data_IF_746488409349
#
_entry.id   IF_746488409349
#
_cell.length_a   1.000
_cell.length_b   1.000
_cell.length_c   1.000
_cell.angle_alpha   90.00
_cell.angle_beta   90.00
_cell.angle_gamma   90.00
#
_symmetry.space_group_name_H-M   'P 1'
#
loop_
_entity.id
_entity.type
_entity.pdbx_description
1 polymer ?
#
# COMPACT_ATOMS: atom_id res chain seq x y z
N UNK A 1 36.79 7.79 19.07
CA UNK A 1 35.51 9.32 18.48
C UNK A 1 35.43 10.05 19.19
N UNK A 2 35.28 11.31 18.51
CA UNK A 2 35.48 12.54 19.24
C UNK A 2 34.13 12.91 19.98
N UNK A 3 33.85 13.05 21.12
CA UNK A 3 32.60 13.36 21.95
C UNK A 3 32.16 14.86 22.34
N UNK A 4 31.07 15.30 22.20
CA UNK A 4 30.89 16.69 23.01
C UNK A 4 29.79 16.19 23.99
N UNK A 5 29.95 16.77 25.15
CA UNK A 5 28.83 17.10 26.57
C UNK A 5 27.90 17.64 26.14
N UNK A 6 26.14 16.77 25.93
CA UNK A 6 25.03 17.41 25.72
C UNK A 6 24.46 17.33 27.47
N UNK A 7 23.15 18.25 27.47
CA UNK A 7 22.52 18.26 29.05
C UNK A 7 20.72 18.45 28.58
N UNK A 8 20.42 17.34 29.12
CA UNK A 8 19.01 17.04 29.24
C UNK A 8 18.24 17.12 30.92
N UNK A 9 17.21 17.28 31.14
CA UNK A 9 16.86 17.05 32.39
C UNK A 9 17.14 15.84 33.24
N UNK A 10 18.03 14.98 32.16
CA UNK A 10 18.57 13.68 33.25
C UNK A 10 19.95 13.75 33.93
N UNK A 11 20.63 15.32 33.02
CA UNK A 11 22.15 15.45 33.39
C UNK A 11 22.77 15.01 31.86
N UNK A 12 24.14 14.83 32.10
CA UNK A 12 25.02 14.88 30.89
C UNK A 12 25.19 13.58 30.46
N UNK A 13 25.47 13.46 28.85
CA UNK A 13 25.56 12.37 27.81
C UNK A 13 26.41 12.77 27.17
N UNK A 14 27.52 12.09 26.95
CA UNK A 14 28.54 12.27 25.73
C UNK A 14 28.36 11.65 24.78
N UNK A 15 27.89 12.72 23.07
CA UNK A 15 27.22 12.70 21.93
C UNK A 15 28.68 12.33 21.28
N UNK A 16 28.52 11.32 20.11
CA UNK A 16 29.42 12.22 18.85
C UNK A 16 29.88 13.21 18.57
N UNK A 17 30.84 13.72 17.98
CA UNK A 17 31.01 15.51 17.98
C UNK A 17 30.54 15.70 16.50
N UNK A 18 30.10 14.45 15.71
CA UNK A 18 29.40 15.22 14.42
C UNK A 18 27.84 15.17 14.57
N UNK A 19 27.74 14.13 15.53
CA UNK A 19 25.99 13.81 15.27
C UNK A 19 25.58 15.08 15.57
N UNK A 20 23.85 15.20 14.43
CA UNK A 20 23.10 16.67 14.75
C UNK A 20 22.12 16.38 16.24
N UNK A 21 21.88 15.14 16.06
CA UNK A 21 20.67 15.03 17.35
C UNK A 21 21.83 15.34 18.60
N UNK A 22 20.80 15.25 19.90
CA UNK A 22 21.80 15.32 21.20
C UNK A 22 20.89 14.39 22.04
N UNK A 23 21.14 15.14 23.34
CA UNK A 23 21.04 14.37 24.75
C UNK A 23 20.05 13.00 24.75
N UNK A 24 18.79 13.56 24.13
CA UNK A 24 17.81 12.64 24.53
C UNK A 24 17.85 11.31 23.31
N UNK A 25 17.83 11.94 22.03
CA UNK A 25 18.14 10.87 20.83
C UNK A 25 19.74 10.14 21.20
N UNK A 26 20.38 10.59 22.07
CA UNK A 26 21.93 9.76 22.36
C UNK A 26 21.37 8.60 23.44
N UNK A 27 20.38 8.94 24.42
CA UNK A 27 20.02 8.60 25.60
C UNK A 27 18.65 7.27 25.11
N UNK A 28 18.33 7.26 24.36
CA UNK A 28 17.49 6.28 23.47
C UNK A 28 18.15 5.59 22.53
N UNK A 29 19.25 5.81 22.12
CA UNK A 29 20.04 4.97 21.41
C UNK A 29 20.62 3.36 22.44
N UNK A 30 20.93 4.34 23.76
CA UNK A 30 21.68 3.33 24.64
C UNK A 30 20.36 2.60 25.08
N UNK A 31 19.22 2.77 25.54
CA UNK A 31 17.70 2.45 26.13
C UNK A 31 17.20 1.41 25.01
N UNK A 32 17.00 1.61 24.30
CA UNK A 32 16.48 0.75 22.75
C UNK A 32 17.08 0.21 22.17
N UNK A 33 17.83 -0.77 22.36
CA UNK A 33 18.97 -1.65 21.65
C UNK A 33 18.06 -3.02 21.19
N UNK A 34 16.79 -2.76 20.53
CA UNK A 34 15.94 -4.10 19.86
C UNK A 34 15.85 -3.48 18.64
N UNK A 35 16.05 -5.13 18.47
CA UNK A 35 15.60 -5.05 16.26
C UNK A 35 16.32 -4.24 16.00
N UNK A 36 16.29 -4.03 14.43
CA UNK A 36 17.23 -2.83 13.60
C UNK A 36 16.18 -2.14 12.30
N UNK A 37 15.00 -2.52 13.08
CA UNK A 37 14.31 -1.19 12.09
C UNK A 37 13.79 0.06 12.54
N UNK A 38 14.38 1.16 11.77
CA UNK A 38 14.09 1.98 12.07
C UNK A 38 13.26 2.89 11.78
N UNK A 39 12.30 4.46 11.60
CA UNK A 39 11.54 4.81 11.27
C UNK A 39 12.08 4.62 9.58
N UNK A 40 11.00 4.57 9.06
CA UNK A 40 10.74 5.03 7.33
C UNK A 40 11.27 6.31 7.09
N UNK A 41 12.12 6.62 6.18
CA UNK A 41 12.39 7.81 5.56
C UNK A 41 10.83 8.75 5.52
N UNK A 42 9.77 7.99 5.02
CA UNK A 42 8.74 8.92 4.59
C UNK A 42 8.12 9.34 5.93
N UNK A 43 8.19 8.83 6.99
CA UNK A 43 8.13 9.13 8.20
C UNK A 43 8.86 10.22 8.86
N UNK A 44 10.65 10.52 8.20
CA UNK A 44 11.61 11.73 8.68
C UNK A 44 10.56 12.85 8.06
N UNK A 45 10.33 12.61 6.74
CA UNK A 45 10.54 13.17 5.70
C UNK A 45 8.72 13.96 6.26
N UNK A 46 8.05 13.24 6.81
CA UNK A 46 6.57 14.04 7.26
C UNK A 46 6.94 14.87 8.35
N UNK A 47 7.69 14.30 9.74
CA UNK A 47 7.81 14.80 10.72
C UNK A 47 8.28 16.74 10.50
N UNK A 48 9.83 16.42 9.24
CA UNK A 48 9.98 17.53 8.67
C UNK A 48 8.78 18.55 8.75
N UNK A 49 7.96 18.51 7.72
CA UNK A 49 6.67 18.90 7.22
C UNK A 49 6.16 19.75 8.63
N UNK A 50 5.93 18.58 9.32
CA UNK A 50 5.40 18.97 10.47
C UNK A 50 6.20 20.18 11.38
N UNK A 51 7.26 20.00 11.80
CA UNK A 51 7.90 21.10 12.25
C UNK A 51 8.10 22.63 11.27
N UNK A 52 8.23 22.39 9.65
CA UNK A 52 8.38 23.60 9.41
C UNK A 52 6.68 24.28 9.41
N UNK A 53 5.78 23.59 9.12
CA UNK A 53 4.43 24.17 9.63
C UNK A 53 4.07 25.00 10.82
N UNK A 54 4.50 23.90 11.85
CA UNK A 54 4.04 24.42 12.74
C UNK A 54 5.17 26.01 13.27
N UNK A 55 6.58 25.93 12.72
CA UNK A 55 7.48 26.91 12.75
C UNK A 55 6.80 28.26 11.70
N UNK A 56 6.46 28.32 11.29
CA UNK A 56 5.40 29.20 10.23
C UNK A 56 4.53 29.98 10.90
N UNK A 57 3.52 28.84 11.54
CA UNK A 57 1.74 29.02 12.25
C UNK A 57 2.44 29.44 13.70
N UNK A 58 3.57 29.39 13.95
CA UNK A 58 3.76 29.91 15.44
C UNK A 58 4.29 31.35 15.44
N UNK A 59 5.16 31.92 13.88
CA UNK A 59 5.84 32.53 13.96
C UNK A 59 4.93 34.11 13.33
N UNK A 60 3.47 33.55 12.43
CA UNK A 60 2.68 34.32 12.00
C UNK A 60 1.50 34.87 13.58
N UNK A 61 1.57 33.60 14.08
CA UNK A 61 0.82 33.45 15.79
C UNK A 61 1.54 34.90 16.91
N UNK A 62 3.18 34.91 16.41
CA UNK A 62 3.79 35.75 17.45
C UNK A 62 4.24 34.88 18.46
N UNK A 63 4.47 33.87 18.62
CA UNK A 63 4.65 32.46 19.58
C UNK A 63 5.79 32.06 19.14
N UNK A 64 6.93 32.59 18.53
CA UNK A 64 8.23 32.97 18.30
C UNK A 64 8.91 33.56 17.37
N UNK A 65 9.71 34.31 17.78
CA UNK A 65 10.27 35.33 16.78
C UNK A 65 10.72 34.90 15.51
N UNK A 66 10.10 35.81 14.73
CA UNK A 66 9.88 35.57 12.94
C UNK A 66 11.97 34.84 12.78
N UNK A 67 12.54 35.78 13.33
CA UNK A 67 14.35 35.18 12.56
C UNK A 67 14.86 33.96 13.07
N UNK A 68 13.85 33.59 14.08
CA UNK A 68 14.19 31.70 14.22
C UNK A 68 13.35 31.16 13.75
N UNK A 69 12.24 31.45 13.73
CA UNK A 69 11.39 30.72 12.42
C UNK A 69 11.85 30.31 11.32
N UNK A 70 12.35 31.53 10.34
CA UNK A 70 13.53 31.40 9.08
C UNK A 70 13.96 30.12 9.80
N UNK A 71 15.24 30.23 10.49
CA UNK A 71 15.98 29.24 10.77
C UNK A 71 15.99 27.44 10.56
N UNK A 72 14.53 27.78 11.52
CA UNK A 72 13.41 26.44 11.82
C UNK A 72 13.22 26.07 10.78
N UNK A 73 12.49 26.92 9.70
CA UNK A 73 11.93 26.41 8.50
C UNK A 73 12.89 25.83 7.18
N UNK A 74 13.95 26.67 7.74
CA UNK A 74 15.18 25.97 6.44
C UNK A 74 16.06 24.97 6.89
N UNK A 75 16.02 24.49 8.09
CA UNK A 75 16.62 23.41 8.61
C UNK A 75 15.71 22.16 8.64
N UNK A 76 14.40 22.83 8.66
CA UNK A 76 13.56 21.50 8.09
C UNK A 76 13.08 20.78 7.19
N UNK A 77 13.82 22.23 5.84
CA UNK A 77 13.89 22.35 4.60
C UNK A 77 14.72 20.60 4.43
N UNK A 78 16.26 20.85 5.06
CA UNK A 78 17.10 20.34 4.95
C UNK A 78 16.87 18.74 5.08
N UNK A 79 16.16 18.07 6.67
CA UNK A 79 15.30 17.05 7.01
C UNK A 79 14.18 16.67 6.05
N UNK A 80 13.91 17.55 5.40
CA UNK A 80 12.36 17.13 3.97
C UNK A 80 13.36 16.48 2.92
N UNK A 81 14.09 17.36 2.43
CA UNK A 81 14.88 16.90 1.52
C UNK A 81 15.84 15.59 1.93
N UNK A 82 16.06 15.00 2.84
CA UNK A 82 16.64 14.16 3.16
C UNK A 82 18.63 14.39 3.47
N UNK A 83 18.66 15.01 3.22
CA UNK A 83 20.46 15.25 3.82
C UNK A 83 20.72 15.03 5.20
N UNK A 84 20.10 15.01 5.91
CA UNK A 84 20.38 14.41 7.26
C UNK A 84 20.00 12.89 7.83
N UNK A 85 18.88 12.46 6.37
CA UNK A 85 18.60 11.09 6.86
C UNK A 85 19.35 9.99 7.81
N UNK A 86 21.13 9.78 8.01
CA UNK A 86 21.40 9.37 8.48
C UNK A 86 21.67 9.67 10.57
N UNK A 87 20.88 11.22 10.32
CA UNK A 87 20.87 11.63 11.67
C UNK A 87 19.39 11.34 12.78
N UNK A 88 18.64 10.52 11.75
CA UNK A 88 17.43 9.54 12.46
C UNK A 88 18.05 8.27 12.83
N UNK A 89 18.74 8.21 13.87
CA UNK A 89 19.62 6.79 14.33
C UNK A 89 18.36 5.36 14.94
N UNK A 90 17.22 6.52 15.39
CA UNK A 90 16.34 5.67 16.42
C UNK A 90 15.73 4.36 15.71
N UNK A 91 15.31 3.27 16.52
CA UNK A 91 14.71 2.27 16.12
C UNK A 91 13.13 2.27 16.18
N UNK A 92 12.14 1.67 15.43
CA UNK A 92 10.97 1.34 15.80
C UNK A 92 10.38 1.27 17.21
N UNK A 93 11.48 0.34 17.49
CA UNK A 93 10.57 -0.52 19.40
C UNK A 93 11.51 0.58 20.34
N UNK A 94 10.77 1.69 20.38
CA UNK A 94 11.38 2.82 21.39
C UNK A 94 10.06 3.17 22.23
N UNK A 95 10.14 4.09 22.71
CA UNK A 95 8.77 4.83 23.52
C UNK A 95 7.63 4.75 22.63
N UNK A 96 6.29 4.21 23.17
CA UNK A 96 5.14 4.06 22.32
C UNK A 96 4.69 5.14 22.12
N UNK A 97 4.66 6.51 22.46
CA UNK A 97 4.16 7.74 22.18
C UNK A 97 5.22 7.87 20.23
N UNK A 98 6.14 7.64 20.57
CA UNK A 98 7.41 8.19 19.69
C UNK A 98 7.96 9.78 19.92
N UNK A 99 8.15 9.81 21.27
CA UNK A 99 8.89 11.08 21.91
C UNK A 99 9.95 11.24 21.77
N UNK A 100 10.76 9.72 21.54
CA UNK A 100 12.23 9.84 21.12
C UNK A 100 12.44 10.37 20.05
N UNK A 101 12.04 9.67 19.00
CA UNK A 101 11.41 10.01 17.68
C UNK A 101 11.59 12.04 17.24
N UNK A 102 10.35 12.02 18.04
CA UNK A 102 9.57 13.54 17.84
C UNK A 102 11.35 14.28 18.26
N UNK A 103 11.72 14.00 19.83
CA UNK A 103 12.62 14.72 20.44
C UNK A 103 14.35 14.77 19.11
N UNK A 104 14.42 13.83 18.92
CA UNK A 104 15.46 13.83 17.67
C UNK A 104 15.32 14.46 16.33
N UNK A 105 13.86 14.81 16.10
CA UNK A 105 13.67 15.49 15.02
C UNK A 105 13.73 17.19 15.77
N UNK A 106 13.05 17.05 16.56
CA UNK A 106 13.81 18.20 17.36
C UNK A 106 15.23 19.16 17.44
N UNK A 107 16.20 17.55 17.97
CA UNK A 107 17.07 18.30 18.09
C UNK A 107 18.04 18.50 17.12
N UNK A 108 17.93 17.91 15.80
CA UNK A 108 18.64 17.75 14.44
C UNK A 108 18.06 19.51 13.85
N UNK A 109 17.02 19.47 14.12
CA UNK A 109 16.67 21.12 13.55
C UNK A 109 17.06 22.26 14.68
N UNK A 110 16.55 21.65 15.59
CA UNK A 110 17.90 22.63 16.47
C UNK A 110 19.26 23.17 16.13
N UNK A 111 19.95 22.05 16.04
CA UNK A 111 21.34 22.18 16.07
C UNK A 111 22.12 22.73 14.13
N UNK A 112 20.77 22.37 13.04
CA UNK A 112 20.99 22.66 12.23
C UNK A 112 20.97 24.02 12.37
N UNK A 113 19.96 25.24 12.41
CA UNK A 113 19.18 26.09 12.51
C UNK A 113 20.54 26.46 13.58
N UNK A 114 20.98 26.33 14.84
CA UNK A 114 22.06 26.57 15.58
C UNK A 114 23.18 26.77 14.77
N UNK A 115 23.40 26.25 13.82
CA UNK A 115 24.71 26.21 13.03
C UNK A 115 24.78 27.14 12.29
N UNK A 116 23.70 27.52 11.11
CA UNK A 116 23.05 28.56 10.48
C UNK A 116 23.32 29.89 11.08
N UNK A 117 23.00 29.98 12.63
CA UNK A 117 23.40 31.16 13.06
C UNK A 117 24.99 31.60 13.73
N UNK A 118 25.63 30.23 13.33
CA UNK A 118 26.90 30.39 13.90
C UNK A 118 27.76 29.99 15.19
N UNK A 119 26.59 29.12 15.58
CA UNK A 119 26.49 29.07 16.91
C UNK A 119 27.03 27.29 17.06
N UNK A 120 27.71 26.58 18.17
CA UNK A 120 28.39 25.83 18.15
C UNK A 120 26.97 24.65 18.21
N UNK A 121 27.67 23.58 17.86
CA UNK A 121 26.30 22.08 18.60
C UNK A 121 26.19 22.22 19.76
N UNK A 122 24.70 21.27 20.24
CA UNK A 122 24.56 21.63 21.64
C UNK A 122 24.51 22.53 22.70
N UNK A 123 24.86 24.09 21.81
CA UNK A 123 24.48 25.30 22.20
C UNK A 123 22.93 25.30 23.12
N UNK A 124 22.28 25.08 21.88
CA UNK A 124 20.69 24.81 22.34
C UNK A 124 19.87 26.54 22.36
N UNK A 125 20.96 27.34 21.44
CA UNK A 125 20.68 28.82 21.79
C UNK A 125 21.01 29.38 20.32
N UNK A 126 20.28 29.84 19.26
CA UNK A 126 19.32 30.92 20.53
C UNK A 126 18.15 29.97 20.19
N UNK A 127 18.37 29.03 19.09
CA UNK A 127 17.20 27.79 18.79
C UNK A 127 17.18 26.88 19.94
N UNK A 128 15.85 26.52 20.92
CA UNK A 128 16.17 25.82 21.86
C UNK A 128 15.49 24.44 21.06
N UNK A 129 15.52 23.53 21.53
CA UNK A 129 14.66 21.88 20.87
C UNK A 129 12.89 22.08 21.46
N UNK A 130 13.22 22.23 22.14
CA UNK A 130 11.52 22.62 23.24
C UNK A 130 10.86 23.84 22.82
N UNK A 131 11.54 24.84 23.02
CA UNK A 131 10.76 25.85 23.41
C UNK A 131 10.46 26.72 22.06
N UNK A 132 11.29 26.52 20.72
CA UNK A 132 10.89 26.99 19.76
C UNK A 132 10.69 25.81 18.33
N UNK A 133 11.49 24.85 18.78
CA UNK A 133 11.24 23.67 17.87
C UNK A 133 9.79 22.72 17.49
N UNK A 134 10.17 22.36 18.93
CA UNK A 134 8.35 22.22 19.27
C UNK A 134 7.50 22.84 20.17
N UNK A 135 7.14 24.31 19.77
CA UNK A 135 6.65 25.39 20.15
C UNK A 135 5.20 24.76 20.00
N UNK A 136 4.15 25.02 20.54
CA UNK A 136 2.39 24.79 20.52
C UNK A 136 2.57 23.22 20.26
N UNK A 137 3.95 22.34 20.18
CA UNK A 137 3.21 20.89 19.90
C UNK A 137 3.45 19.89 21.38
N UNK A 138 2.59 18.69 21.56
CA UNK A 138 3.32 17.78 22.17
C UNK A 138 3.61 16.59 21.24
N UNK A 139 4.68 15.65 21.85
CA UNK A 139 4.86 14.35 20.68
C UNK A 139 3.65 13.54 20.49
N UNK A 140 2.39 13.68 21.61
CA UNK A 140 1.45 12.87 21.46
C UNK A 140 0.14 13.47 20.26
N UNK A 141 0.68 14.53 19.62
CA UNK A 141 -0.34 15.26 18.75
C UNK A 141 0.71 15.51 17.35
N UNK A 142 2.22 15.86 17.74
CA UNK A 142 2.83 15.79 16.82
C UNK A 142 3.08 14.61 15.98
N UNK A 143 3.27 13.08 16.33
CA UNK A 143 3.83 12.21 16.15
C UNK A 143 2.95 11.43 15.20
N UNK A 144 1.38 11.68 15.63
CA UNK A 144 0.17 10.65 14.73
C UNK A 144 -0.25 11.25 13.85
N UNK A 145 0.38 13.00 13.99
CA UNK A 145 0.05 13.91 12.42
C UNK A 145 1.27 14.06 11.46
N UNK A 146 2.59 13.39 11.96
CA UNK A 146 3.58 12.93 10.61
C UNK A 146 3.19 11.25 10.66
N UNK A 147 2.44 10.51 11.21
CA UNK A 147 1.76 9.31 10.64
C UNK A 147 0.82 9.37 9.72
N UNK A 148 -0.28 10.48 9.58
CA UNK A 148 -1.12 10.67 9.16
C UNK A 148 -0.87 11.20 7.69
N UNK A 149 0.29 12.75 7.72
CA UNK A 149 1.27 13.23 6.87
C UNK A 149 1.45 12.27 5.94
N UNK A 150 2.93 11.10 6.57
CA UNK A 150 3.59 10.11 5.52
C UNK A 150 2.66 9.33 5.18
N UNK A 151 1.62 9.10 5.40
CA UNK A 151 0.52 7.59 4.98
C UNK A 151 0.10 8.47 3.58
N UNK A 152 -0.54 9.74 3.94
CA UNK A 152 -1.24 10.95 2.87
C UNK A 152 -0.38 10.80 1.66
N UNK A 153 0.87 11.26 1.78
CA UNK A 153 1.84 11.13 1.13
C UNK A 153 2.07 10.16 -0.22
N UNK A 154 2.30 9.09 0.97
CA UNK A 154 2.73 7.66 0.28
C UNK A 154 2.06 6.90 -0.73
N UNK A 155 0.48 7.21 -0.43
CA UNK A 155 -0.64 6.60 -1.07
C UNK A 155 -1.12 7.48 -2.09
N UNK A 156 -0.59 9.34 -2.15
CA UNK A 156 -1.18 9.56 -3.70
C UNK A 156 0.34 9.60 -4.12
N UNK A 157 1.53 9.93 -3.80
CA UNK A 157 2.53 9.78 -4.57
C UNK A 157 3.06 8.72 -5.21
N UNK A 158 2.92 7.26 -4.40
CA UNK A 158 3.14 6.42 -4.64
C UNK A 158 2.25 5.35 -4.84
N UNK A 159 1.37 4.66 -3.97
CA UNK A 159 0.35 3.42 -4.48
C UNK A 159 -0.66 4.04 -5.20
N UNK A 160 -1.73 4.77 -5.19
CA UNK A 160 -2.36 5.66 -6.21
C UNK A 160 -2.09 5.06 -7.66
N UNK A 161 -0.92 6.18 -7.90
CA UNK A 161 -0.38 6.12 -9.29
C UNK A 161 -0.13 4.71 -9.51
N UNK A 162 0.81 3.48 -9.03
CA UNK A 162 0.99 2.48 -9.04
C UNK A 162 0.03 1.40 -9.34
N UNK A 163 -1.16 1.69 -8.36
CA UNK A 163 -2.50 1.20 -8.89
C UNK A 163 -3.12 1.31 -10.21
N UNK A 164 -3.41 2.77 -10.33
CA UNK A 164 -3.77 3.25 -11.27
C UNK A 164 -2.92 2.75 -13.07
N UNK A 165 -1.46 2.68 -12.58
CA UNK A 165 -0.86 1.91 -14.01
C UNK A 165 -1.21 0.88 -14.78
N UNK A 166 -1.01 -0.14 -13.54
CA UNK A 166 -1.61 -1.33 -13.39
C UNK A 166 -2.76 -1.55 -14.11
N UNK A 167 -3.64 -1.30 -13.19
CA UNK A 167 -5.35 -1.27 -13.86
C UNK A 167 -5.70 -0.64 -15.22
N UNK A 168 -4.98 0.23 -15.63
CA UNK A 168 -4.88 1.05 -17.26
C UNK A 168 -4.15 0.12 -17.90
N UNK A 169 -3.24 -0.69 -17.66
CA UNK A 169 -2.32 -1.94 -18.51
C UNK A 169 -3.20 -2.87 -18.47
N UNK A 170 -4.20 -3.83 -17.45
CA UNK A 170 -4.81 -4.89 -17.33
C UNK A 170 -6.06 -4.77 -18.51
N UNK A 171 -6.86 -3.06 -18.21
CA UNK A 171 -8.07 -2.78 -19.11
C UNK A 171 -7.36 -2.46 -20.91
N UNK A 172 -6.29 -1.90 -20.89
CA UNK A 172 -5.88 -2.39 -22.30
C UNK A 172 -5.81 -3.97 -22.79
N UNK A 173 -5.28 -4.71 -21.94
CA UNK A 173 -5.20 -6.13 -22.19
C UNK A 173 -6.75 -6.90 -22.42
N UNK A 174 -7.91 -5.75 -21.21
CA UNK A 174 -9.12 -6.59 -21.52
C UNK A 174 -9.60 -6.43 -22.74
N UNK A 175 -9.20 -5.45 -23.45
CA UNK A 175 -10.04 -4.94 -24.81
C UNK A 175 -9.19 -5.63 -25.95
N UNK A 176 -7.98 -5.78 -25.78
CA UNK A 176 -7.47 -6.44 -26.74
C UNK A 176 -7.92 -7.83 -26.62
N UNK A 177 -7.89 -8.66 -25.85
CA UNK A 177 -8.54 -9.99 -25.51
C UNK A 177 -9.81 -10.64 -25.65
N UNK A 178 -10.68 -9.28 -26.14
CA UNK A 178 -12.19 -8.73 -25.91
C UNK A 178 -12.76 -9.87 -26.86
N UNK A 179 -12.09 -10.56 -27.97
CA UNK A 179 -12.34 -11.43 -29.02
C UNK A 179 -12.04 -12.85 -28.99
N UNK A 180 -11.26 -13.21 -27.14
CA UNK A 180 -10.92 -14.43 -27.57
C UNK A 180 -11.66 -14.91 -26.78
N UNK A 181 -12.32 -16.31 -27.16
CA UNK A 181 -13.40 -17.07 -26.37
C UNK A 181 -12.03 -18.33 -25.49
N UNK A 182 -12.16 -18.34 -24.64
CA UNK A 182 -11.94 -19.66 -23.40
C UNK A 182 -13.14 -19.95 -22.83
N UNK A 183 -12.33 -21.25 -22.12
CA UNK A 183 -12.99 -22.22 -21.37
C UNK A 183 -13.23 -21.17 -19.90
N UNK A 184 -14.00 -21.17 -19.52
CA UNK A 184 -14.12 -20.89 -17.81
C UNK A 184 -13.85 -21.96 -17.05
N UNK A 185 -13.26 -21.69 -16.01
CA UNK A 185 -12.93 -22.99 -14.56
C UNK A 185 -13.59 -22.41 -13.51
N UNK A 186 -14.70 -23.06 -12.63
CA UNK A 186 -14.84 -22.87 -11.22
C UNK A 186 -14.56 -24.18 -10.80
N UNK A 187 -14.15 -23.75 -9.45
CA UNK A 187 -14.33 -25.47 -8.62
C UNK A 187 -12.12 -25.83 -9.35
N UNK A 188 -11.76 -25.30 -10.15
CA UNK A 188 -10.61 -25.44 -11.29
C UNK A 188 -10.93 -26.51 -12.02
N UNK A 189 -12.30 -27.03 -12.33
CA UNK A 189 -13.18 -27.64 -13.48
C UNK A 189 -13.61 -27.06 -14.54
N UNK A 190 -13.22 -27.69 -15.60
CA UNK A 190 -14.06 -26.45 -16.61
C UNK A 190 -15.38 -26.63 -16.58
N UNK A 191 -15.90 -25.27 -17.21
CA UNK A 191 -16.93 -24.69 -17.30
C UNK A 191 -17.74 -23.69 -18.83
N UNK A 192 -18.86 -22.87 -18.54
CA UNK A 192 -18.85 -22.01 -19.36
C UNK A 192 -17.88 -21.99 -20.51
N UNK A 193 -17.98 -20.90 -21.85
CA UNK A 193 -17.23 -20.18 -22.21
C UNK A 193 -17.60 -18.80 -21.16
N UNK A 194 -15.97 -17.79 -21.98
CA UNK A 194 -16.26 -16.66 -21.35
C UNK A 194 -15.10 -15.88 -22.25
N UNK A 195 -15.07 -14.55 -22.64
CA UNK A 195 -13.90 -13.97 -23.27
C UNK A 195 -12.51 -13.81 -22.41
N UNK A 196 -11.61 -14.12 -22.89
CA UNK A 196 -10.16 -13.69 -22.31
C UNK A 196 -10.42 -12.23 -21.38
N UNK A 197 -11.11 -11.21 -22.37
CA UNK A 197 -10.97 -9.99 -22.54
C UNK A 197 -12.41 -9.90 -20.85
N UNK A 198 -13.62 -10.77 -20.82
CA UNK A 198 -13.98 -10.60 -19.82
C UNK A 198 -13.45 -11.07 -18.10
N UNK A 199 -12.54 -12.26 -18.79
CA UNK A 199 -11.70 -12.30 -17.54
C UNK A 199 -11.05 -11.70 -17.26
N UNK A 200 -10.13 -10.49 -17.78
CA UNK A 200 -8.99 -9.70 -17.30
C UNK A 200 -9.69 -8.16 -16.83
N UNK A 201 -11.62 -8.19 -17.60
CA UNK A 201 -12.18 -6.93 -17.18
C UNK A 201 -12.64 -7.53 -15.50
N UNK A 202 -12.72 -8.47 -14.85
CA UNK A 202 -12.80 -8.69 -13.43
C UNK A 202 -11.69 -8.22 -12.63
N UNK A 203 -10.39 -8.24 -13.11
CA UNK A 203 -9.57 -7.95 -11.85
C UNK A 203 -9.32 -6.31 -12.72
N UNK A 204 -9.45 -5.73 -13.35
CA UNK A 204 -9.62 -4.36 -13.79
C UNK A 204 -10.78 -3.73 -12.80
N UNK A 205 -11.84 -4.13 -12.41
CA UNK A 205 -12.97 -3.75 -11.69
C UNK A 205 -12.49 -4.12 -10.30
N UNK A 206 -12.04 -5.06 -9.62
CA UNK A 206 -11.11 -5.53 -8.55
C UNK A 206 -10.30 -4.19 -8.14
N UNK A 207 -9.31 -3.65 -9.15
CA UNK A 207 -8.40 -2.37 -8.55
C UNK A 207 -8.76 -1.62 -8.40
N UNK A 208 -10.49 -1.10 -9.50
CA UNK A 208 -11.09 0.68 -9.67
C UNK A 208 -11.45 0.27 -8.03
N UNK A 209 -11.93 -0.87 -7.66
CA UNK A 209 -12.55 -0.76 -6.38
C UNK A 209 -11.84 -0.42 -5.09
N UNK A 210 -10.09 -1.43 -5.08
CA UNK A 210 -8.80 -0.64 -4.98
C UNK A 210 -8.70 0.86 -4.48
N UNK A 211 -8.82 1.25 -5.52
CA UNK A 211 -9.09 2.52 -5.72
C UNK A 211 -10.16 3.78 -4.64
N UNK A 212 -11.18 3.04 -4.91
CA UNK A 212 -12.15 3.35 -4.40
C UNK A 212 -12.01 3.79 -2.57
N UNK A 213 -11.28 2.58 -2.43
CA UNK A 213 -10.95 1.99 -0.92
C UNK A 213 -9.67 3.14 -0.30
N UNK A 214 -9.34 3.14 -1.26
CA UNK A 214 -7.63 3.76 -0.81
C UNK A 214 -8.15 5.42 -0.83
N UNK A 215 -9.74 5.78 -1.13
CA UNK A 215 -9.81 7.32 -1.14
C UNK A 215 -10.23 7.23 0.11
N UNK A 216 -11.27 6.62 0.45
CA UNK A 216 -12.12 6.32 1.46
C UNK A 216 -11.02 6.21 2.77
N UNK A 217 -9.78 5.71 2.77
CA UNK A 217 -8.76 6.02 3.84
C UNK A 217 -8.36 7.14 3.89
N UNK A 218 -8.20 7.87 2.78
CA UNK A 218 -7.78 9.09 2.93
C UNK A 218 -8.78 10.10 3.76
N UNK A 219 -9.60 9.98 3.42
CA UNK A 219 -10.55 11.08 4.21
C UNK A 219 -10.47 11.25 5.65
N UNK A 220 -10.08 9.67 6.56
CA UNK A 220 -10.14 10.04 7.70
C UNK A 220 -8.30 10.25 8.13
N UNK A 221 -7.57 9.76 6.96
CA UNK A 221 -6.10 10.45 7.48
C UNK A 221 -6.02 11.50 6.96
N UNK A 222 -6.83 12.43 6.41
CA UNK A 222 -6.42 14.09 6.67
C UNK A 222 -6.63 14.66 7.76
N UNK A 223 -7.69 14.02 8.57
CA UNK A 223 -8.01 14.66 10.16
C UNK A 223 -6.47 14.67 11.28
N UNK A 224 -6.16 15.59 11.52
CA UNK A 224 -4.68 16.23 11.83
C UNK A 224 -5.36 16.33 13.66
N UNK A 225 -4.57 15.41 14.10
CA UNK A 225 -4.37 15.86 15.87
C UNK A 225 -3.59 17.14 16.33
N UNK A 226 -2.83 17.19 15.31
CA UNK A 226 -1.96 18.90 15.62
C UNK A 226 -2.65 19.67 16.63
N UNK A 227 -2.26 20.23 17.64
CA UNK A 227 -3.01 21.19 18.52
C UNK A 227 -4.00 20.71 19.39
N UNK A 228 -4.11 19.31 19.75
CA UNK A 228 -4.05 18.61 20.94
C UNK A 228 -3.36 18.81 22.31
N UNK A 229 -2.57 19.09 21.85
CA UNK A 229 -1.49 18.52 22.92
C UNK A 229 -0.89 17.74 23.41
N UNK A 230 -1.07 17.23 24.72
CA UNK A 230 -0.50 16.23 26.16
C UNK A 230 -1.72 15.75 25.67
N UNK A 231 -3.06 16.32 26.03
CA UNK A 231 -4.53 15.00 26.25
C UNK A 231 -5.76 15.56 25.20
N UNK A 232 -5.63 16.15 24.05
CA UNK A 232 -6.37 16.46 23.37
C UNK A 232 -6.97 17.91 23.74
N UNK A 233 -6.96 18.88 24.58
CA UNK A 233 -7.52 19.87 25.64
C UNK A 233 -6.54 21.43 24.69
N UNK A 234 -5.30 21.27 24.14
CA UNK A 234 -4.48 22.03 23.31
C UNK A 234 -4.04 23.17 24.36
N UNK A 235 -3.96 22.80 25.61
CA UNK A 235 -3.17 23.38 26.75
C UNK A 235 -1.78 23.88 26.43
N UNK A 236 -1.51 25.20 26.33
CA UNK A 236 -0.15 25.74 25.82
C UNK A 236 -0.39 26.23 24.59
N UNK A 237 -1.06 25.60 23.49
CA UNK A 237 -1.27 26.07 22.27
C UNK A 237 -2.32 27.37 22.02
N UNK A 238 -2.13 28.11 21.01
CA UNK A 238 -2.55 29.21 21.09
C UNK A 238 -3.98 28.73 20.09
N UNK A 239 -5.17 29.62 20.29
CA UNK A 239 -6.21 29.09 19.79
C UNK A 239 -6.45 28.70 18.55
N UNK A 240 -5.80 29.05 17.52
CA UNK A 240 -6.48 29.49 16.01
C UNK A 240 -5.14 28.50 15.36
N UNK A 241 -3.77 28.01 16.61
CA UNK A 241 -3.03 26.84 16.02
C UNK A 241 -3.50 25.50 15.33
N UNK A 242 -4.46 25.41 15.70
CA UNK A 242 -4.55 23.96 14.90
C UNK A 242 -4.90 24.18 13.84
N UNK A 243 -5.81 25.25 13.22
CA UNK A 243 -6.64 25.55 11.96
C UNK A 243 -5.23 25.94 10.96
N UNK A 244 -4.30 27.14 11.44
CA UNK A 244 -3.54 27.30 10.68
C UNK A 244 -2.81 26.44 10.38
N UNK A 245 -1.99 25.84 11.32
CA UNK A 245 -1.23 24.60 11.37
C UNK A 245 -1.60 23.42 10.21
N UNK A 246 -2.61 23.05 9.95
CA UNK A 246 -3.28 22.10 9.36
C UNK A 246 -3.42 22.96 7.61
N UNK A 247 -3.50 23.80 7.68
CA UNK A 247 -3.71 24.66 6.52
C UNK A 247 -2.44 25.03 5.83
N UNK A 248 -1.58 25.09 6.57
CA UNK A 248 0.25 25.20 6.32
C UNK A 248 0.61 23.90 5.91
N UNK A 249 -0.02 22.59 6.07
CA UNK A 249 0.04 21.36 5.92
C UNK A 249 0.04 20.95 4.42
N UNK A 250 -1.63 21.64 4.40
CA UNK A 250 -2.10 21.91 3.06
C UNK A 250 -1.51 22.47 2.06
N UNK A 251 -0.82 23.58 2.13
CA UNK A 251 0.19 24.99 1.17
C UNK A 251 1.25 23.68 1.11
N UNK A 252 1.75 23.35 1.98
CA UNK A 252 3.11 22.73 1.66
C UNK A 252 3.31 21.59 0.87
N UNK A 253 1.66 21.06 1.05
CA UNK A 253 1.39 19.22 0.66
C UNK A 253 1.08 19.15 -0.68
N UNK A 254 0.08 20.18 -1.10
CA UNK A 254 -1.48 19.99 -1.97
C UNK A 254 -2.46 19.03 -1.43
N UNK A 255 -2.56 18.62 -0.45
CA UNK A 255 -3.52 17.39 0.20
C UNK A 255 -4.39 18.34 1.24
N UNK A 256 -5.42 18.09 1.22
CA UNK A 256 -6.74 18.50 2.13
C UNK A 256 -6.27 18.41 3.32
N UNK A 257 -5.81 18.47 4.28
CA UNK A 257 -5.47 18.33 5.69
C UNK A 257 -6.66 19.04 6.60
N UNK A 258 -7.08 19.05 7.83
CA UNK A 258 -8.02 19.80 8.49
C UNK A 258 -7.36 19.32 9.49
N UNK A 259 -7.73 20.43 10.40
CA UNK A 259 -8.08 20.06 12.01
C UNK A 259 -8.83 18.68 12.42
N UNK A 260 -8.08 17.74 13.22
CA UNK A 260 -9.20 16.62 13.64
C UNK A 260 -10.82 17.39 14.46
N UNK A 261 -11.80 16.90 13.98
CA UNK A 261 -12.87 17.50 14.98
C UNK A 261 -13.22 17.00 16.46
N UNK A 262 -12.23 15.67 16.75
CA UNK A 262 -12.19 15.71 18.19
C UNK A 262 -10.53 15.22 18.13
N UNK A 263 -10.25 15.91 18.94
CA UNK A 263 -8.29 15.91 19.18
C UNK A 263 -8.74 14.71 20.49
N UNK A 264 -9.41 14.14 21.13
CA UNK A 264 -9.03 13.01 22.28
C UNK A 264 -8.99 11.51 21.67
N UNK A 265 -10.76 11.50 20.81
CA UNK A 265 -10.31 10.69 19.67
C UNK A 265 -9.28 10.27 18.55
N UNK A 266 -8.64 11.42 18.32
CA UNK A 266 -7.64 11.63 17.48
C UNK A 266 -5.97 11.36 18.13
N UNK A 267 -6.08 11.42 19.27
CA UNK A 267 -4.90 11.07 20.47
C UNK A 267 -4.79 9.88 21.13
N UNK A 268 -6.50 9.40 21.36
CA UNK A 268 -6.39 7.94 22.52
C UNK A 268 -6.81 6.75 21.22
N UNK A 269 -7.26 6.98 20.40
CA UNK A 269 -7.54 6.10 19.42
C UNK A 269 -6.68 5.90 18.23
N UNK A 270 -6.52 5.42 17.11
CA UNK A 270 -5.67 4.78 16.01
C UNK A 270 -6.53 4.99 14.34
N UNK A 271 -7.64 4.70 14.53
CA UNK A 271 -9.15 4.53 13.48
C UNK A 271 -8.88 4.99 12.43
N UNK A 272 -8.18 6.31 12.20
CA UNK A 272 -7.88 5.97 11.04
C UNK A 272 -7.09 5.18 10.27
N UNK A 273 -5.64 5.01 10.86
CA UNK A 273 -4.73 4.17 10.57
C UNK A 273 -4.82 2.47 10.53
N UNK A 274 -6.14 2.58 11.14
CA UNK A 274 -6.62 0.96 11.38
C UNK A 274 -7.85 0.80 9.87
N UNK A 275 -7.78 1.97 9.78
CA UNK A 275 -9.17 1.53 8.62
C UNK A 275 -8.42 1.50 7.45
N UNK A 276 -7.34 2.67 7.05
CA UNK A 276 -6.33 2.51 5.88
C UNK A 276 -5.73 1.14 6.01
N UNK A 277 -5.13 0.29 7.19
CA UNK A 277 -4.60 -0.59 6.87
C UNK A 277 -5.62 -2.02 6.64
N UNK A 278 -6.87 -1.67 6.87
CA UNK A 278 -7.92 -2.32 6.15
C UNK A 278 -8.18 -2.83 4.54
N UNK A 279 -8.31 -0.99 4.11
CA UNK A 279 -8.09 -0.45 2.65
C UNK A 279 -7.29 -1.48 1.62
N UNK A 280 -5.59 -1.22 2.19
CA UNK A 280 -4.65 -1.72 2.10
C UNK A 280 -4.56 -3.42 1.70
N UNK A 281 -5.29 -4.24 2.89
CA UNK A 281 -5.01 -5.73 3.02
C UNK A 281 -6.73 -6.10 1.70
N UNK A 282 -7.59 -5.61 1.64
CA UNK A 282 -8.31 -5.17 0.55
C UNK A 282 -7.97 -5.78 -0.52
N UNK A 283 -6.86 -4.33 -0.95
CA UNK A 283 -6.31 -4.09 -2.54
C UNK A 283 -5.31 -5.27 -2.49
N UNK A 284 -4.33 -6.01 -1.18
CA UNK A 284 -3.63 -7.00 -1.46
C UNK A 284 -4.57 -7.93 -1.56
N UNK A 285 -5.23 -8.34 -0.88
CA UNK A 285 -5.96 -9.58 -1.51
C UNK A 285 -6.62 -9.88 -2.99
N UNK A 286 -6.70 -8.58 -4.18
CA UNK A 286 -7.28 -8.51 -4.68
C UNK A 286 -6.09 -8.76 -6.00
N UNK A 287 -4.61 -8.31 -5.34
CA UNK A 287 -3.83 -8.46 -6.00
C UNK A 287 -3.18 -9.86 -5.89
N UNK A 288 -3.38 -10.77 -5.04
CA UNK A 288 -3.37 -12.18 -4.66
C UNK A 288 -3.96 -12.85 -5.92
N UNK A 289 -5.26 -12.71 -5.86
CA UNK A 289 -5.82 -13.29 -6.89
C UNK A 289 -5.63 -13.74 -7.99
N UNK A 290 -5.45 -11.99 -8.77
CA UNK A 290 -4.48 -11.47 -10.16
C UNK A 290 -3.21 -12.30 -10.15
N UNK A 291 -2.43 -12.13 -9.53
CA UNK A 291 -1.10 -12.94 -9.22
C UNK A 291 -1.40 -14.40 -9.70
N UNK A 292 -2.04 -14.71 -8.79
CA UNK A 292 -2.43 -16.31 -8.93
C UNK A 292 -2.97 -16.93 -10.30
N UNK A 293 -3.78 -16.25 -10.76
CA UNK A 293 -4.46 -16.19 -11.94
C UNK A 293 -3.26 -16.66 -13.05
N UNK A 294 -2.67 -15.34 -13.14
CA UNK A 294 -1.97 -15.18 -13.95
C UNK A 294 -0.67 -16.23 -14.29
N UNK A 295 -0.54 -16.50 -12.93
CA UNK A 295 0.72 -17.71 -12.65
C UNK A 295 -0.09 -19.19 -13.18
N UNK A 296 -1.09 -19.83 -12.87
CA UNK A 296 -1.73 -20.85 -12.53
C UNK A 296 -1.86 -20.49 -14.41
N UNK A 297 -2.46 -19.56 -15.09
CA UNK A 297 -3.25 -19.36 -16.72
C UNK A 297 -1.54 -19.92 -17.58
N UNK A 298 -0.29 -19.32 -17.17
CA UNK A 298 0.84 -19.40 -17.97
C UNK A 298 1.53 -20.61 -17.24
N UNK A 299 1.22 -21.76 -16.52
CA UNK A 299 2.31 -22.67 -16.01
C UNK A 299 2.34 -23.64 -17.18
N UNK A 300 2.96 -24.29 -17.47
CA UNK A 300 3.31 -24.76 -18.30
C UNK A 300 5.63 -24.82 -18.84
N UNK A 301 5.64 -25.06 -20.31
CA UNK A 301 4.94 -25.02 -20.92
C UNK A 301 4.05 -27.00 -21.53
N UNK A 302 4.38 -27.66 -21.02
CA UNK A 302 3.76 -28.81 -21.45
C UNK A 302 3.08 -29.37 -21.00
N UNK A 303 2.88 -29.23 -19.37
CA UNK A 303 2.25 -30.09 -18.63
C UNK A 303 1.49 -28.93 -17.66
N UNK A 304 0.71 -28.13 -18.14
CA UNK A 304 -0.20 -26.66 -16.92
C UNK A 304 -1.20 -26.96 -18.53
N UNK A 305 -1.85 -25.47 -17.64
CA UNK A 305 -2.85 -24.87 -18.45
C UNK A 305 -2.57 -24.41 -20.01
N UNK A 306 -1.24 -23.17 -19.85
CA UNK A 306 -0.32 -22.81 -20.82
C UNK A 306 -1.76 -22.01 -21.31
N UNK A 307 -2.45 -21.19 -21.12
CA UNK A 307 -3.75 -20.49 -21.61
C UNK A 307 -2.90 -18.81 -21.83
N UNK A 308 -1.83 -18.80 -21.05
CA UNK A 308 -1.26 -17.12 -21.02
C UNK A 308 0.58 -17.58 -21.45
N UNK A 309 1.08 -16.78 -21.96
CA UNK A 309 2.53 -16.68 -22.17
C UNK A 309 2.77 -15.42 -21.37
N UNK A 310 4.02 -15.19 -20.18
CA UNK A 310 4.64 -14.15 -19.73
C UNK A 310 5.88 -13.71 -20.17
N UNK A 311 6.25 -12.56 -19.50
CA UNK A 311 7.98 -12.48 -20.04
C UNK A 311 8.62 -13.35 -19.41
N UNK A 312 10.13 -13.38 -20.26
CA UNK A 312 10.70 -14.09 -19.66
C UNK A 312 12.16 -13.17 -19.08
N UNK A 313 12.51 -12.40 -18.07
CA UNK A 313 12.68 -11.76 -17.14
C UNK A 313 14.74 -12.19 -16.58
N UNK A 314 14.53 -13.34 -16.59
CA UNK A 314 15.61 -14.35 -15.86
C UNK A 314 15.15 -15.32 -16.30
N UNK A 315 16.77 -16.18 -16.02
CA UNK A 315 17.19 -17.77 -15.82
C UNK A 315 16.01 -18.26 -14.66
N UNK A 316 15.02 -19.17 -15.28
CA UNK A 316 14.12 -19.54 -14.10
C UNK A 316 14.63 -20.51 -12.99
N UNK A 317 15.89 -21.46 -14.25
CA UNK A 317 16.53 -22.64 -13.01
C UNK A 317 18.23 -22.92 -13.30
N UNK A 318 18.69 -23.25 -12.27
CA UNK A 318 20.12 -22.95 -12.01
C UNK A 318 20.70 -24.48 -13.02
N UNK A 319 19.82 -25.18 -13.04
CA UNK A 319 19.82 -26.74 -13.60
C UNK A 319 19.58 -27.06 -14.88
N UNK A 320 18.18 -26.56 -15.46
CA UNK A 320 17.05 -26.71 -16.31
C UNK A 320 17.09 -25.45 -17.17
N UNK A 321 17.83 -25.65 -18.09
CA UNK A 321 18.18 -24.57 -19.27
C UNK A 321 17.42 -24.39 -19.91
N UNK A 322 16.53 -23.32 -19.89
CA UNK A 322 15.22 -22.54 -20.96
C UNK A 322 13.65 -23.07 -20.60
N UNK A 323 13.77 -23.31 -18.54
CA UNK A 323 13.01 -22.95 -17.90
C UNK A 323 13.04 -21.42 -17.40
N UNK A 324 10.97 -21.10 -17.50
CA UNK A 324 11.07 -19.74 -16.84
C UNK A 324 10.13 -20.01 -15.74
N UNK A 325 10.20 -19.19 -15.08
CA UNK A 325 9.30 -19.04 -13.40
C UNK A 325 8.16 -17.94 -14.03
N UNK A 326 7.22 -17.85 -13.22
CA UNK A 326 6.61 -16.26 -12.87
C UNK A 326 6.56 -15.76 -11.64
N UNK A 327 7.87 -15.11 -11.95
CA UNK A 327 8.64 -14.56 -10.95
C UNK A 327 8.19 -13.87 -10.19
N UNK A 328 7.53 -12.93 -11.04
CA UNK A 328 6.41 -11.20 -10.55
C UNK A 328 5.54 -11.87 -9.83
N UNK A 329 4.33 -12.82 -10.29
CA UNK A 329 3.19 -13.19 -9.84
C UNK A 329 4.29 -13.96 -8.37
N UNK A 330 4.90 -14.53 -8.01
CA UNK A 330 5.61 -14.95 -6.70
C UNK A 330 6.28 -14.46 -5.80
N UNK A 331 6.63 -12.94 -6.29
CA UNK A 331 7.06 -12.06 -5.61
C UNK A 331 5.56 -11.01 -4.91
N UNK A 332 5.11 -11.04 -5.73
CA UNK A 332 3.40 -10.18 -5.29
C UNK A 332 2.96 -10.83 -4.74
N UNK A 333 2.81 -12.51 -4.72
CA UNK A 333 1.78 -13.12 -3.71
C UNK A 333 2.81 -13.05 -2.18
N UNK A 334 4.07 -12.75 -2.03
CA UNK A 334 4.77 -12.50 -0.76
C UNK A 334 4.44 -11.25 -0.42
N UNK A 335 4.26 -10.63 -1.22
CA UNK A 335 4.04 -9.13 -0.34
C UNK A 335 3.19 -9.30 -0.10
N UNK A 336 1.69 -9.67 -0.75
CA UNK A 336 0.49 -9.96 -0.05
C UNK A 336 0.93 -10.32 1.37
N UNK A 337 1.03 -11.48 1.35
CA UNK A 337 1.39 -12.47 3.07
C UNK A 337 1.97 -11.33 3.72
N UNK A 338 2.84 -10.53 3.46
CA UNK A 338 3.34 -9.46 4.83
C UNK A 338 2.67 -8.42 5.08
N UNK A 339 1.40 -8.21 4.13
CA UNK A 339 0.56 -7.27 4.22
C UNK A 339 0.07 -7.38 5.04
N UNK A 340 -0.66 -8.64 4.86
CA UNK A 340 -1.76 -9.20 5.43
C UNK A 340 -1.24 -9.83 7.04
N UNK A 341 -0.16 -10.14 7.20
CA UNK A 341 0.64 -10.06 8.85
C UNK A 341 0.88 -8.51 9.32
N UNK A 342 1.03 -7.57 8.71
CA UNK A 342 1.41 -5.89 9.23
C UNK A 342 0.10 -5.61 9.45
N UNK A 343 -1.31 -5.75 8.35
CA UNK A 343 -2.61 -5.66 8.92
C UNK A 343 -2.68 -6.10 10.68
N UNK A 344 -2.77 -7.16 10.65
CA UNK A 344 -2.48 -7.78 12.01
C UNK A 344 -2.26 -7.30 12.71
N UNK A 345 -0.76 -6.87 12.73
CA UNK A 345 -0.10 -6.31 13.29
C UNK A 345 -1.22 -4.69 14.26
N UNK A 346 -1.38 -3.78 13.04
CA UNK A 346 -1.73 -2.83 13.32
C UNK A 346 -3.46 -2.89 14.11
N UNK A 347 -3.95 -4.24 13.43
CA UNK A 347 -5.15 -4.07 14.87
C UNK A 347 -4.98 -4.56 15.73
N UNK A 348 -4.16 -4.97 16.24
CA UNK A 348 -3.73 -5.25 17.28
C UNK A 348 -3.58 -4.49 18.57
N UNK A 349 -2.04 -3.55 17.77
CA UNK A 349 -1.79 -2.37 18.01
C UNK A 349 -2.80 -1.10 18.11
N UNK A 350 -3.76 -1.01 17.41
CA UNK A 350 -4.82 -0.23 17.33
C UNK A 350 -5.92 -0.36 18.46
N UNK A 351 -5.99 -1.34 18.41
CA UNK A 351 -7.25 -1.81 19.61
C UNK A 351 -6.16 -1.63 21.20
N UNK A 352 -5.23 -1.23 21.20
CA UNK A 352 -4.29 -1.21 22.71
C UNK A 352 -4.02 0.03 22.68
N UNK A 353 -5.23 1.34 22.78
CA UNK A 353 -5.53 2.35 23.72
C UNK A 353 -5.46 2.55 24.77
N UNK A 354 -4.73 3.37 25.72
CA UNK A 354 -5.19 3.27 27.03
C UNK A 354 -5.58 4.83 26.98
N UNK A 355 -7.09 5.40 27.80
CA UNK A 355 -7.43 6.43 28.27
C UNK A 355 -6.74 7.59 26.88
N UNK A 356 -6.31 8.02 27.05
CA UNK A 356 -5.93 9.43 26.25
C UNK A 356 -5.40 9.54 25.11
N UNK A 357 -4.36 8.45 25.61
CA UNK A 357 -3.12 8.07 24.43
C UNK A 357 -3.17 6.93 24.18
N UNK A 358 -2.94 5.98 22.83
CA UNK A 358 -2.31 4.74 22.16
C UNK A 358 -1.17 4.89 21.90
N UNK A 359 -0.32 4.49 22.82
CA UNK A 359 1.43 4.22 22.87
C UNK A 359 2.04 3.19 22.00
N UNK A 360 1.25 2.31 20.81
CA UNK A 360 1.90 1.52 19.91
C UNK A 360 1.67 2.65 18.56
N UNK A 361 1.95 4.09 18.55
CA UNK A 361 2.41 4.38 17.03
C UNK A 361 3.78 4.46 16.60
N UNK A 362 4.70 3.86 17.02
CA UNK A 362 6.19 3.59 16.12
C UNK A 362 5.73 1.74 15.62
N UNK A 363 5.16 1.10 16.17
CA UNK A 363 4.98 0.09 15.07
C UNK A 363 3.61 0.18 14.35
N UNK A 364 2.88 0.35 14.63
CA UNK A 364 1.64 1.45 13.60
C UNK A 364 1.98 1.94 12.64
N UNK A 365 2.96 3.09 12.20
CA UNK A 365 3.42 3.76 11.67
C UNK A 365 4.63 2.52 10.13
N UNK A 366 5.34 1.96 11.14
CA UNK A 366 6.17 1.32 10.45
C UNK A 366 5.09 0.34 9.48
N UNK A 367 4.79 -0.63 10.08
CA UNK A 367 3.43 -1.28 9.15
C UNK A 367 3.19 -1.19 8.26
N UNK A 368 2.25 0.29 8.35
CA UNK A 368 1.25 1.12 7.42
C UNK A 368 2.50 1.66 6.27
N UNK A 369 3.45 2.23 6.72
CA UNK A 369 4.07 2.30 5.49
C UNK A 369 4.90 1.10 4.68
N UNK A 370 5.45 0.59 5.35
CA UNK A 370 6.04 -0.43 4.58
C UNK A 370 4.80 -1.55 3.89
N UNK A 371 3.64 -1.48 4.49
CA UNK A 371 2.44 -2.11 3.49
C UNK A 371 2.07 -1.34 2.36
N UNK A 372 2.38 0.33 2.29
CA UNK A 372 2.10 1.40 1.31
C UNK A 372 2.90 1.27 0.14
N UNK A 373 4.27 0.82 0.54
CA UNK A 373 5.79 0.71 -0.44
C UNK A 373 5.59 -0.13 -0.94
N UNK A 374 5.04 -1.53 -0.33
CA UNK A 374 5.65 -3.23 -0.70
C UNK A 374 4.62 -3.00 -1.41
N UNK A 375 3.20 -2.64 -1.56
CA UNK A 375 2.10 -2.80 -2.53
C UNK A 375 2.51 -1.76 -3.96
N UNK A 376 2.89 -0.55 -3.41
CA UNK A 376 3.13 0.24 -4.32
C UNK A 376 4.65 -0.19 -5.56
N UNK A 377 5.45 -0.85 -5.20
CA UNK A 377 6.59 -1.42 -5.86
C UNK A 377 6.38 -2.64 -6.40
N UNK A 378 5.68 -3.39 -5.73
CA UNK A 378 4.53 -4.86 -6.32
C UNK A 378 4.09 -4.58 -7.32
N UNK A 379 3.04 -3.75 -7.50
CA UNK A 379 2.40 -3.04 -8.54
C UNK A 379 2.95 -2.77 -10.08
N UNK A 380 3.89 -1.78 -9.59
CA UNK A 380 5.09 -1.22 -10.74
C UNK A 380 5.79 -2.32 -10.80
N UNK A 381 6.59 -3.11 -10.34
CA UNK A 381 7.25 -4.01 -10.96
C UNK A 381 6.23 -5.76 -11.28
N UNK A 382 5.20 -6.01 -11.18
CA UNK A 382 4.39 -6.73 -11.52
C UNK A 382 4.16 -6.03 -12.99
N UNK A 383 3.63 -4.55 -12.88
CA UNK A 383 3.30 -4.33 -14.11
C UNK A 383 4.26 -4.48 -15.42
N UNK A 384 5.20 -3.41 -15.07
CA UNK A 384 6.49 -3.18 -16.59
C UNK A 384 7.10 -5.02 -16.83
N UNK A 385 7.19 -5.84 -15.65
CA UNK A 385 7.88 -6.91 -15.55
C UNK A 385 7.16 -8.21 -15.88
N UNK A 386 5.45 -7.97 -15.62
CA UNK A 386 4.59 -9.13 -16.06
C UNK A 386 3.72 -8.54 -17.28
N UNK A 387 3.05 -7.73 -16.40
CA UNK A 387 1.40 -7.50 -17.48
C UNK A 387 1.87 -7.14 -18.72
N UNK A 388 2.43 -5.95 -18.52
CA UNK A 388 2.63 -4.96 -19.96
C UNK A 388 2.77 -6.22 -21.32
N UNK A 389 3.47 -7.85 -21.13
CA UNK A 389 3.84 -8.64 -21.80
C UNK A 389 3.06 -9.82 -21.85
N UNK A 390 1.78 -9.76 -21.47
CA UNK A 390 1.15 -11.23 -20.94
C UNK A 390 0.51 -11.26 -23.16
N UNK A 391 0.90 -12.34 -23.50
CA UNK A 391 0.14 -12.53 -24.31
C UNK A 391 -0.61 -13.88 -24.21
N UNK A 392 -1.64 -14.05 -24.90
CA UNK A 392 -2.30 -15.57 -25.15
C UNK A 392 -1.87 -16.34 -26.25
N UNK A 393 -2.03 -17.81 -25.32
CA UNK A 393 -1.13 -19.09 -26.47
C UNK A 393 -2.44 -19.37 -27.18
N UNK A 394 -3.15 -18.76 -28.16
CA UNK A 394 -4.60 -18.91 -29.03
C UNK A 394 -4.66 -20.52 -28.90
N UNK A 395 -3.46 -21.07 -29.54
CA UNK A 395 -3.77 -22.68 -29.98
C UNK A 395 -4.22 -23.55 -28.73
N UNK A 396 -3.42 -23.17 -27.53
CA UNK A 396 -4.29 -23.53 -26.34
C UNK A 396 -5.13 -23.73 -26.04
N UNK A 397 -5.66 -22.17 -26.05
CA UNK A 397 -7.07 -21.78 -25.79
C UNK A 397 -7.95 -21.85 -26.24
N UNK A 398 -7.98 -22.28 -27.74
CA UNK A 398 -8.79 -22.91 -28.95
C UNK A 398 -8.61 -24.55 -28.52
N UNK A 399 -7.41 -25.07 -28.23
CA UNK A 399 -7.85 -26.60 -27.54
C UNK A 399 -8.87 -27.04 -26.77
N UNK A 400 -8.85 -26.21 -25.71
CA UNK A 400 -9.32 -26.15 -24.51
C UNK A 400 -11.20 -25.67 -24.88
N UNK A 401 -11.35 -25.07 -25.50
CA UNK A 401 -12.39 -24.68 -25.80
C UNK A 401 -13.14 -25.36 -26.33
N UNK A 402 -12.60 -26.23 -27.55
CA UNK A 402 -13.03 -27.24 -28.13
C UNK A 402 -13.24 -28.74 -27.84
N UNK A 403 -12.44 -28.76 -26.88
CA UNK A 403 -12.17 -30.19 -25.98
C UNK A 403 -13.31 -30.29 -24.92
N UNK A 404 -14.07 -28.94 -24.56
CA UNK A 404 -14.67 -28.93 -22.93
C UNK A 404 -15.97 -30.10 -23.28
N UNK A 405 -16.30 -30.32 -22.64
CA UNK A 405 -17.95 -30.98 -22.35
C UNK A 405 -18.69 -30.35 -21.99
N UNK A 406 -18.36 -29.09 -21.29
CA UNK A 406 -19.38 -27.63 -21.11
C UNK A 406 -19.94 -26.95 -21.93
N UNK A 407 -19.60 -27.26 -23.15
CA UNK A 407 -20.26 -26.88 -24.33
C UNK A 407 -21.49 -27.51 -24.76
N UNK A 408 -21.66 -28.94 -24.28
CA UNK A 408 -23.04 -28.77 -24.03
C UNK A 408 -24.22 -28.44 -23.22
N UNK A 409 -23.94 -27.26 -22.51
CA UNK A 409 -24.39 -26.61 -21.91
C UNK A 409 -25.68 -25.64 -22.56
N UNK A 410 -25.23 -25.22 -23.53
CA UNK A 410 -25.87 -24.50 -24.84
C UNK A 410 -27.11 -25.45 -25.28
N UNK A 411 -27.27 -26.79 -25.14
CA UNK A 411 -27.83 -27.83 -25.40
C UNK A 411 -29.36 -27.55 -24.84
N UNK A 412 -29.32 -26.87 -23.28
CA UNK A 412 -30.08 -26.72 -22.48
C UNK A 412 -31.74 -26.54 -22.77
N UNK A 413 -31.81 -25.56 -22.98
CA UNK A 413 -33.23 -24.98 -23.72
C UNK A 413 -33.87 -26.13 -24.27
N UNK A 414 -32.97 -26.22 -25.78
CA UNK A 414 -34.07 -27.36 -26.30
C UNK A 414 -34.08 -28.80 -26.00
N UNK A 415 -33.25 -29.63 -25.35
CA UNK A 415 -33.34 -30.76 -24.81
C UNK A 415 -33.55 -31.12 -23.41
N UNK A 416 -33.29 -30.25 -22.42
CA UNK A 416 -33.59 -30.26 -21.13
C UNK A 416 -32.10 -30.66 -20.66
N UNK A 417 -32.12 -30.80 -19.18
CA UNK A 417 -30.86 -30.66 -18.54
C UNK A 417 -30.16 -32.25 -18.31
N UNK A 418 -31.65 -32.85 -18.15
CA UNK A 418 -31.08 -34.31 -17.81
C UNK A 418 -30.62 -35.30 -19.06
N UNK A 419 -30.91 -34.67 -20.51
CA UNK A 419 -30.60 -35.01 -21.65
C UNK A 419 -29.17 -34.60 -22.01
N UNK A 420 -28.94 -33.54 -21.71
CA UNK A 420 -27.46 -32.54 -21.78
C UNK A 420 -26.55 -33.60 -20.51
N UNK A 421 -26.87 -33.57 -19.68
CA UNK A 421 -26.04 -34.38 -19.04
C UNK A 421 -25.52 -35.78 -19.08
N UNK A 422 -26.50 -36.37 -19.94
CA UNK A 422 -26.75 -37.84 -20.56
C UNK A 422 -25.35 -38.08 -21.46
N UNK A 423 -25.59 -36.70 -23.06
CA UNK A 423 -24.58 -36.63 -23.89
C UNK A 423 -23.19 -36.36 -22.99
N UNK A 424 -22.97 -35.20 -22.46
CA UNK A 424 -21.39 -34.74 -21.86
C UNK A 424 -21.21 -36.57 -20.84
N UNK A 425 -21.56 -37.24 -20.67
CA UNK A 425 -21.27 -38.39 -19.47
C UNK A 425 -21.05 -39.42 -20.49
N UNK A 426 -21.71 -39.82 -21.04
CA UNK A 426 -21.53 -40.99 -22.54
C UNK A 426 -20.45 -40.16 -23.19
N UNK A 427 -20.23 -38.87 -23.70
CA UNK A 427 -19.36 -38.57 -24.14
C UNK A 427 -17.74 -38.78 -23.50
N UNK A 428 -18.04 -38.18 -22.55
CA UNK A 428 -16.84 -38.60 -21.58
C UNK A 428 -16.49 -39.66 -21.43
N UNK A 429 -17.22 -40.80 -21.15
CA UNK A 429 -16.77 -42.17 -20.90
C UNK A 429 -16.63 -43.23 -21.83
N UNK A 430 -16.61 -42.73 -23.44
CA UNK A 430 -16.50 -43.52 -24.69
C UNK A 430 -15.31 -42.42 -25.44
N UNK A 431 -14.75 -41.36 -24.81
CA UNK A 431 -14.06 -40.65 -25.62
C UNK A 431 -14.90 -40.01 -26.64
N UNK A 432 -15.50 -39.78 -27.14
CA UNK A 432 -16.75 -38.46 -28.22
C UNK A 432 -16.48 -37.55 -28.34
N UNK A 433 -17.01 -36.69 -29.01
CA UNK A 433 -17.35 -35.44 -29.08
C UNK A 433 -18.96 -35.25 -28.57
N UNK A 434 -19.35 -34.68 -28.06
CA UNK A 434 -20.56 -33.92 -27.63
C UNK A 434 -21.47 -33.91 -29.00
N UNK A 435 -21.27 -33.18 -30.00
CA UNK A 435 -21.84 -33.32 -31.19
C UNK A 435 -21.92 -34.84 -31.30
N UNK A 436 -21.26 -36.12 -31.40
CA UNK A 436 -21.60 -37.42 -32.02
C UNK A 436 -22.66 -38.03 -30.81
N UNK A 437 -22.53 -37.71 -29.92
CA UNK A 437 -23.27 -38.63 -28.56
C UNK A 437 -24.59 -38.11 -29.31
N UNK A 438 -24.60 -36.32 -29.13
CA UNK A 438 -26.34 -35.74 -29.30
C UNK A 438 -26.90 -36.18 -30.60
N UNK A 439 -26.04 -36.41 -31.41
CA UNK A 439 -26.76 -36.93 -32.97
C UNK A 439 -27.17 -38.63 -32.42
N UNK A 440 -26.28 -39.17 -32.20
CA UNK A 440 -26.47 -40.66 -31.92
C UNK A 440 -27.39 -41.11 -30.84
N UNK A 441 -27.95 -40.31 -29.54
CA UNK A 441 -29.03 -40.49 -28.76
C UNK A 441 -30.44 -39.64 -29.35
N UNK A 442 -30.46 -39.17 -30.97
CA UNK A 442 -31.97 -38.84 -31.91
C UNK A 442 -32.25 -37.32 -30.52
N UNK A 443 -31.20 -36.47 -29.98
CA UNK A 443 -31.68 -35.33 -29.31
C UNK A 443 -31.82 -34.65 -30.11
N UNK A 444 -30.56 -34.16 -30.98
CA UNK A 444 -30.68 -32.75 -32.07
C UNK A 444 -29.64 -33.45 -33.53
N UNK A 445 -30.26 -33.46 -34.59
CA UNK A 445 -29.30 -33.18 -35.59
C UNK A 445 -28.44 -32.51 -35.98
N UNK A 446 -27.08 -32.39 -36.95
CA UNK A 446 -25.69 -31.97 -37.06
C UNK A 446 -25.93 -30.48 -37.11
N UNK A 447 -26.87 -30.15 -37.75
CA UNK A 447 -26.90 -28.84 -38.17
C UNK A 447 -27.71 -28.10 -37.10
N UNK A 448 -28.65 -28.40 -36.04
CA UNK A 448 -29.32 -28.35 -34.89
C UNK A 448 -28.06 -28.16 -33.86
N UNK A 449 -27.19 -29.37 -33.70
CA UNK A 449 -25.82 -28.83 -32.79
C UNK A 449 -24.96 -27.68 -33.55
N UNK A 450 -24.60 -28.14 -34.71
CA UNK A 450 -23.66 -26.64 -34.91
C UNK A 450 -24.57 -24.90 -34.76
N UNK A 451 -25.99 -25.16 -35.20
CA UNK A 451 -26.50 -23.97 -34.91
C UNK A 451 -26.48 -23.49 -33.66
N UNK A 452 -26.81 -24.49 -32.50
CA UNK A 452 -26.63 -23.97 -30.79
C UNK A 452 -25.37 -23.84 -30.39
N UNK A 453 -24.50 -24.54 -30.58
CA UNK A 453 -22.85 -24.84 -29.82
C UNK A 453 -21.92 -24.28 -30.72
N UNK A 454 -21.82 -22.39 -30.53
CA UNK A 454 -21.14 -21.66 -31.18
C UNK A 454 -20.74 -20.70 -29.78
N UNK A 455 -19.67 -21.13 -29.46
CA UNK A 455 -18.56 -20.61 -28.19
C UNK A 455 -18.45 -18.95 -28.17
N UNK A 456 -18.49 -18.63 -29.19
CA UNK A 456 -18.65 -16.72 -29.42
C UNK A 456 -19.80 -16.15 -29.21
N UNK A 457 -21.05 -17.07 -29.30
CA UNK A 457 -22.34 -16.65 -28.53
C UNK A 457 -22.71 -17.15 -27.45
N UNK A 458 -22.07 -17.82 -26.90
CA UNK A 458 -22.22 -18.29 -25.51
C UNK A 458 -21.43 -17.41 -24.38
N UNK A 459 -21.06 -16.27 -24.73
CA UNK A 459 -20.48 -15.35 -23.70
C UNK A 459 -21.55 -14.19 -23.20
N UNK A 460 -22.50 -14.64 -23.51
CA UNK A 460 -23.62 -13.45 -23.13
C UNK A 460 -25.07 -14.07 -22.66
N UNK A 461 -26.03 -13.15 -22.36
CA UNK A 461 -26.97 -13.62 -22.83
C UNK A 461 -27.66 -13.65 -23.86
N UNK A 462 -28.02 -14.99 -24.28
CA UNK A 462 -29.21 -15.17 -25.86
C UNK A 462 -30.62 -15.87 -25.55
N UNK A 463 -31.00 -16.37 -24.19
CA UNK A 463 -32.29 -16.88 -24.33
C UNK A 463 -33.25 -15.73 -24.52
N UNK A 464 -34.20 -15.61 -25.25
CA UNK A 464 -35.48 -14.88 -25.36
C UNK A 464 -36.59 -15.63 -24.68
#
# INVERSE_FOLDING_TARGET
MQTRIEHDTMGDVEVPSEAMWGAQTQRSLQNFKIGQERLPRAMIRAMGLVKKAAAITNAELNQIPQELSHYIVDAAEEVISGKWDSQFPLVVWQTGSGTQSNMNCNEVIANVANQKLGNPLGSQKPVHPNDHVNRAQSTNDSFPTAIHVAACLQINELLIPAVQHLRDTLDQKSKEFSDIVKIGRTHLQDATPLTLGQEFSGYVSQLEHGLKRLQQALSGLYELPLGGTAVGTGLNAHPDYAEKAAEQLEILTGLPFITAPNKFEALAGRDAAVFASGALKTLAASLNKIANDIRWLASGPRCGLGELRIPENEPGSSIMPGKVNPTQSEAMTMVVAQVLGNDTTINVAGASGNFELNVFMPVIVFNLLQSIQLLGDACNSFNEHCAVGIEPNREKIDYFLHNSLMLVTALNPMIGYENAAKVAKIAYKEGKTLKQVAVELNLVTEAQFDALVIPEEMVSPNVK
#
